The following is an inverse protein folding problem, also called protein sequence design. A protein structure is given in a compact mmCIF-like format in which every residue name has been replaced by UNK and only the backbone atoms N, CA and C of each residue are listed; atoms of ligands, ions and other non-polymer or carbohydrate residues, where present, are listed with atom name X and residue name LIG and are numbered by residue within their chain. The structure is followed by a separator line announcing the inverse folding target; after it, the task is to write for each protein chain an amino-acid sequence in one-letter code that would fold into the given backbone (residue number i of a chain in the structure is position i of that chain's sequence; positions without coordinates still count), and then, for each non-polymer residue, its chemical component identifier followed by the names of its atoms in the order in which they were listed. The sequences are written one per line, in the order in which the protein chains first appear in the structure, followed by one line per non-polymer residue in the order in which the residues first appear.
data_IF_680908406910
#
_entry.id   IF_680908406910
#
_cell.length_a   1.000
_cell.length_b   1.000
_cell.length_c   1.000
_cell.angle_alpha   90.00
_cell.angle_beta   90.00
_cell.angle_gamma   90.00
#
_symmetry.space_group_name_H-M   'P 1'
#
loop_
_entity.id
_entity.type
_entity.pdbx_description
1 polymer ?
#
# COMPACT_ATOMS: atom_id res chain seq x y z
N UNK A 1 -60.66 -54.17 -9.09
CA UNK A 1 -59.96 -53.03 -9.21
C UNK A 1 -60.85 -52.01 -8.49
N UNK A 2 -60.29 -51.66 -7.02
CA UNK A 2 -59.48 -50.34 -6.91
C UNK A 2 -60.32 -49.44 -6.74
N UNK A 3 -60.99 -49.18 -5.70
CA UNK A 3 -60.50 -48.14 -4.37
C UNK A 3 -60.65 -46.57 -4.66
N UNK A 4 -61.00 -45.55 -4.31
CA UNK A 4 -60.20 -44.44 -4.49
C UNK A 4 -61.44 -43.28 -2.93
N UNK A 5 -60.70 -43.39 -1.89
CA UNK A 5 -61.45 -42.78 -0.53
C UNK A 5 -60.36 -42.02 -0.27
N UNK A 6 -60.40 -40.60 -0.11
CA UNK A 6 -59.92 -39.50 0.25
C UNK A 6 -60.43 -38.66 1.10
N UNK A 7 -60.74 -38.09 1.91
CA UNK A 7 -60.28 -37.12 3.26
C UNK A 7 -59.90 -36.07 2.98
N UNK A 8 -60.44 -35.21 3.42
CA UNK A 8 -60.34 -33.78 3.66
C UNK A 8 -59.29 -32.93 4.77
N UNK A 9 -58.36 -32.82 4.19
CA UNK A 9 -56.93 -32.47 5.63
C UNK A 9 -57.14 -30.82 5.25
N UNK A 10 -57.23 -30.81 6.55
CA UNK A 10 -56.87 -29.02 6.98
C UNK A 10 -55.40 -28.85 7.23
N UNK A 11 -54.90 -28.29 6.42
CA UNK A 11 -53.49 -27.63 6.40
C UNK A 11 -53.96 -26.32 7.08
N UNK A 12 -53.20 -26.42 8.62
CA UNK A 12 -52.91 -25.08 9.04
C UNK A 12 -51.62 -24.59 8.56
N UNK A 13 -51.85 -23.01 8.06
CA UNK A 13 -51.07 -22.27 7.65
C UNK A 13 -50.39 -21.67 9.04
N UNK A 14 -49.77 -22.24 9.16
CA UNK A 14 -48.92 -21.59 10.45
C UNK A 14 -47.84 -21.01 9.97
N UNK A 15 -47.97 -19.40 10.24
CA UNK A 15 -47.39 -17.57 10.45
C UNK A 15 -46.06 -18.73 10.94
N UNK A 16 -45.38 -19.61 10.73
CA UNK A 16 -43.49 -19.17 10.82
C UNK A 16 -43.18 -18.42 10.47
N UNK A 17 -43.46 -16.66 11.14
CA UNK A 17 -42.67 -15.99 10.86
C UNK A 17 -41.70 -15.55 11.27
N UNK A 18 -40.18 -16.85 10.62
CA UNK A 18 -39.46 -16.53 11.24
C UNK A 18 -38.49 -15.25 11.93
N UNK A 19 -38.20 -15.27 13.83
CA UNK A 19 -37.53 -14.29 13.96
C UNK A 19 -36.21 -15.12 13.99
N UNK A 20 -35.43 -15.36 12.92
CA UNK A 20 -33.86 -15.31 12.32
C UNK A 20 -33.78 -13.55 12.54
N UNK A 21 -32.83 -13.24 13.22
CA UNK A 21 -32.86 -12.24 13.76
C UNK A 21 -31.43 -11.83 12.37
N UNK A 22 -32.24 -10.74 11.26
CA UNK A 22 -31.32 -10.88 10.15
C UNK A 22 -29.58 -10.97 10.37
N UNK A 23 -28.61 -11.89 10.11
CA UNK A 23 -27.50 -11.78 10.25
C UNK A 23 -26.51 -10.32 9.48
N UNK A 24 -25.82 -10.34 10.62
CA UNK A 24 -25.09 -8.84 10.68
C UNK A 24 -23.87 -9.29 9.85
N UNK A 25 -23.49 -8.03 8.67
CA UNK A 25 -22.26 -8.47 7.58
C UNK A 25 -21.54 -7.13 8.01
N UNK A 26 -20.17 -7.79 7.73
CA UNK A 26 -18.51 -7.27 8.42
C UNK A 26 -17.94 -6.26 7.49
N UNK A 27 -17.50 -5.28 7.24
CA UNK A 27 -16.08 -5.17 6.39
C UNK A 27 -15.38 -4.59 7.14
N UNK A 28 -13.66 -5.41 7.40
CA UNK A 28 -12.44 -4.72 8.25
C UNK A 28 -11.63 -4.25 7.64
N UNK A 29 -10.98 -3.10 8.14
CA UNK A 29 -10.18 -2.21 7.30
C UNK A 29 -9.17 -2.12 8.26
N UNK A 30 -8.03 -1.87 7.65
CA UNK A 30 -6.96 -1.76 8.13
C UNK A 30 -6.92 0.13 8.52
N UNK A 31 -5.94 0.40 9.46
CA UNK A 31 -6.01 1.66 10.19
C UNK A 31 -6.63 2.42 10.55
N UNK A 32 -6.74 3.49 11.01
CA UNK A 32 -7.75 4.57 11.82
C UNK A 32 -8.37 5.62 11.39
N UNK A 33 -7.86 6.50 10.16
CA UNK A 33 -8.68 7.64 9.42
C UNK A 33 -9.09 7.12 8.25
N UNK A 34 -10.93 6.97 8.65
CA UNK A 34 -11.67 7.24 7.41
C UNK A 34 -13.11 7.85 7.53
N UNK A 35 -13.52 8.63 6.48
CA UNK A 35 -15.27 8.98 7.13
C UNK A 35 -16.01 7.98 5.57
N UNK A 36 -16.97 7.40 6.13
CA UNK A 36 -18.15 6.88 5.22
C UNK A 36 -18.82 6.94 4.66
N UNK A 37 -18.48 7.95 3.95
CA UNK A 37 -19.75 8.88 3.21
C UNK A 37 -20.05 8.40 1.76
N UNK A 38 -19.08 7.88 1.21
CA UNK A 38 -19.55 7.20 -0.15
C UNK A 38 -18.65 8.14 -1.17
N UNK A 39 -17.54 9.18 -0.81
CA UNK A 39 -17.19 10.18 -1.35
C UNK A 39 -15.94 9.22 -2.17
N UNK A 40 -15.08 10.24 -3.31
CA UNK A 40 -13.94 9.05 -3.53
C UNK A 40 -12.75 8.62 -2.56
N UNK A 41 -12.76 9.53 -1.62
CA UNK A 41 -11.45 9.05 0.04
C UNK A 41 -12.14 7.87 0.43
N UNK A 42 -13.42 8.20 0.72
CA UNK A 42 -14.15 7.09 0.97
C UNK A 42 -13.58 5.83 0.16
N UNK A 43 -14.09 5.37 -1.15
CA UNK A 43 -13.76 4.65 -1.95
C UNK A 43 -12.53 3.86 -1.80
N UNK A 44 -11.75 5.07 -2.27
CA UNK A 44 -9.84 4.67 -2.16
C UNK A 44 -9.99 3.99 -0.87
N UNK A 45 -10.00 4.08 0.08
CA UNK A 45 -10.28 3.64 1.93
C UNK A 45 -10.27 2.09 1.70
N UNK A 46 -11.59 2.31 1.31
CA UNK A 46 -11.78 0.40 0.75
C UNK A 46 -11.28 -0.29 0.06
N UNK A 47 -11.04 0.39 -1.24
CA UNK A 47 -10.33 -0.42 -2.10
C UNK A 47 -8.73 -0.87 -1.67
N UNK A 48 -7.97 -0.23 -0.34
CA UNK A 48 -7.01 -0.17 -0.67
C UNK A 48 -6.69 -1.01 1.25
N UNK A 49 -8.02 -0.64 2.28
CA UNK A 49 -7.74 -1.35 3.44
C UNK A 49 -8.50 -2.05 4.17
N UNK A 50 -8.81 -2.85 2.51
CA UNK A 50 -10.14 -3.97 3.35
C UNK A 50 -9.53 -5.45 3.33
N UNK A 51 -9.15 -5.54 5.24
CA UNK A 51 -8.50 -7.19 5.04
C UNK A 51 -9.63 -7.99 5.87
N UNK A 52 -9.39 -8.77 5.85
CA UNK A 52 -9.60 -10.30 6.67
C UNK A 52 -10.01 -10.02 8.18
N UNK A 53 -10.92 -10.34 8.95
CA UNK A 53 -11.15 -10.47 10.45
C UNK A 53 -9.70 -10.95 11.42
N UNK A 54 -8.82 -11.78 10.30
CA UNK A 54 -7.75 -12.27 11.31
C UNK A 54 -6.34 -11.44 11.84
N UNK A 55 -6.42 -10.82 10.19
CA UNK A 55 -5.45 -9.05 10.25
C UNK A 55 -6.05 -8.02 10.89
N UNK A 56 -7.22 -8.03 10.51
CA UNK A 56 -7.54 -7.08 11.81
C UNK A 56 -7.48 -7.10 12.98
N UNK A 57 -7.69 -8.08 13.63
CA UNK A 57 -7.33 -8.60 14.75
C UNK A 57 -5.66 -8.67 15.29
N UNK A 58 -4.63 -8.74 14.35
CA UNK A 58 -3.34 -8.94 14.41
C UNK A 58 -2.73 -7.59 14.29
N UNK A 59 -3.27 -6.33 13.29
CA UNK A 59 -2.68 -5.29 13.27
C UNK A 59 -2.66 -4.47 14.46
N UNK A 60 -1.93 -3.35 14.49
CA UNK A 60 -2.02 -2.29 15.26
C UNK A 60 -3.24 -1.47 15.40
N UNK A 61 -3.73 -1.16 14.40
CA UNK A 61 -4.86 -0.64 14.10
C UNK A 61 -5.95 -0.71 12.91
N UNK A 62 -7.46 -0.86 13.55
CA UNK A 62 -8.39 -1.34 12.62
C UNK A 62 -9.77 -0.95 12.66
N UNK A 63 -10.48 -0.82 11.92
CA UNK A 63 -11.98 -0.46 12.24
C UNK A 63 -12.44 -1.85 11.23
N UNK A 64 -14.03 -1.97 12.45
CA UNK A 64 -14.78 -2.80 11.99
C UNK A 64 -16.20 -2.47 11.75
N UNK A 65 -16.72 -2.25 10.62
CA UNK A 65 -17.79 -1.59 10.61
C UNK A 65 -19.11 -2.69 10.26
N UNK A 66 -20.06 -2.73 10.66
CA UNK A 66 -21.46 -3.18 11.23
C UNK A 66 -22.66 -2.96 10.45
N UNK A 67 -22.83 -3.56 9.54
CA UNK A 67 -23.85 -3.44 8.28
C UNK A 67 -25.10 -4.55 9.13
N UNK A 68 -26.39 -3.73 8.91
CA UNK A 68 -27.85 -4.47 9.42
C UNK A 68 -28.60 -4.31 8.43
N UNK A 69 -29.26 -5.04 6.83
CA UNK A 69 -30.27 -4.78 6.20
C UNK A 69 -29.20 -3.60 5.26
N UNK A 70 -28.55 -3.99 5.10
CA UNK A 70 -27.71 -3.72 3.93
C UNK A 70 -27.12 -1.93 4.40
N UNK A 71 -27.54 -1.28 5.76
CA UNK A 71 -27.34 -0.39 5.96
C UNK A 71 -26.10 -0.08 7.38
N UNK A 72 -24.94 0.71 7.28
CA UNK A 72 -23.95 0.36 8.57
C UNK A 72 -24.72 1.56 9.78
N UNK A 73 -24.87 0.31 10.42
CA UNK A 73 -25.40 0.61 12.29
C UNK A 73 -24.38 0.37 13.13
N UNK A 74 -23.16 0.61 12.93
CA UNK A 74 -22.14 0.57 14.39
C UNK A 74 -20.76 0.72 13.20
N UNK A 75 -19.51 1.15 14.31
CA UNK A 75 -18.30 1.00 13.32
C UNK A 75 -17.36 1.24 15.39
N UNK A 76 -16.51 0.22 14.65
CA UNK A 76 -15.88 -0.05 15.95
C UNK A 76 -14.42 0.06 15.51
N UNK A 77 -13.47 1.21 16.20
CA UNK A 77 -11.69 1.06 16.21
C UNK A 77 -11.05 0.73 17.41
N UNK A 78 -10.22 -0.21 16.98
CA UNK A 78 -9.33 -1.14 17.47
C UNK A 78 -7.90 -0.74 17.09
N UNK A 79 -6.88 -0.58 18.13
CA UNK A 79 -5.91 0.46 18.61
C UNK A 79 -5.15 -0.04 19.82
N UNK A 80 -4.16 -0.45 19.56
CA UNK A 80 -3.43 -1.62 20.49
C UNK A 80 -4.05 -2.78 21.39
N UNK A 81 -5.24 -3.33 20.76
CA UNK A 81 -6.08 -4.25 21.63
C UNK A 81 -6.78 -3.88 22.01
N UNK A 82 -7.20 -2.45 22.10
CA UNK A 82 -8.25 -1.79 22.34
C UNK A 82 -9.46 -1.76 21.62
N UNK A 83 -10.48 -2.58 21.57
CA UNK A 83 -11.21 -2.34 20.68
C UNK A 83 -12.69 -1.49 21.51
N UNK A 84 -13.18 0.23 20.51
CA UNK A 84 -14.01 1.09 20.75
C UNK A 84 -14.92 0.86 20.30
N UNK A 85 -16.06 1.16 20.39
CA UNK A 85 -17.28 1.63 19.77
C UNK A 85 -17.34 3.43 19.25
N UNK A 86 -17.15 3.53 17.91
CA UNK A 86 -16.78 4.63 17.04
C UNK A 86 -18.53 5.19 17.11
N UNK A 87 -18.43 6.28 17.33
CA UNK A 87 -19.65 7.52 17.35
C UNK A 87 -19.97 7.69 15.89
N UNK A 88 -20.70 7.38 15.11
CA UNK A 88 -20.53 7.50 13.57
C UNK A 88 -21.08 9.00 13.01
N UNK A 89 -20.42 9.39 12.55
CA UNK A 89 -20.85 11.22 12.22
C UNK A 89 -22.78 10.75 10.72
N UNK A 90 -22.71 11.91 10.98
CA UNK A 90 -24.52 12.22 10.28
C UNK A 90 -24.12 11.40 8.37
N UNK A 91 -22.94 11.81 8.23
CA UNK A 91 -22.47 11.68 6.85
C UNK A 91 -22.57 10.23 6.49
N UNK A 92 -22.20 9.32 7.79
CA UNK A 92 -22.12 7.85 7.29
C UNK A 92 -23.11 6.83 7.85
N UNK A 93 -24.54 7.30 8.48
CA UNK A 93 -25.09 6.90 8.77
C UNK A 93 -26.12 6.60 7.41
N UNK A 94 -26.33 5.21 7.09
CA UNK A 94 -26.92 4.80 6.12
C UNK A 94 -26.48 4.33 5.10
N UNK A 95 -24.71 4.36 4.78
CA UNK A 95 -23.65 4.48 4.66
C UNK A 95 -23.90 2.38 3.92
N UNK A 96 -24.10 1.99 3.03
CA UNK A 96 -24.44 1.17 1.76
C UNK A 96 -23.38 0.12 2.19
N UNK A 97 -24.16 -1.32 2.33
CA UNK A 97 -23.11 -2.59 2.36
C UNK A 97 -22.44 -2.32 1.37
N UNK A 98 -20.82 -2.94 1.20
CA UNK A 98 -20.26 -3.37 0.23
C UNK A 98 -19.80 -4.41 -0.27
N UNK A 99 -20.02 -5.56 -0.96
CA UNK A 99 -18.84 -6.99 -1.19
C UNK A 99 -17.80 -6.68 -1.70
N UNK A 100 -16.94 -6.56 -0.66
CA UNK A 100 -15.63 -5.99 -1.09
C UNK A 100 -14.53 -7.04 -1.36
N UNK A 101 -13.25 -7.64 -2.01
CA UNK A 101 -12.73 -8.63 -1.48
C UNK A 101 -11.72 -8.26 -0.37
N UNK A 102 -11.11 -8.80 0.68
CA UNK A 102 -9.93 -8.43 1.24
C UNK A 102 -8.35 -8.37 0.50
N UNK A 103 -7.77 -7.14 0.74
CA UNK A 103 -6.42 -7.67 0.39
C UNK A 103 -5.88 -8.87 1.52
N UNK A 104 -4.86 -8.93 0.76
CA UNK A 104 -3.74 -9.87 1.53
C UNK A 104 -1.93 -9.71 1.87
N UNK A 105 -2.30 -9.30 2.89
CA UNK A 105 -0.75 -8.93 3.29
C UNK A 105 0.41 -9.78 3.30
N UNK A 106 1.50 -9.17 2.57
CA UNK A 106 2.51 -9.99 2.21
C UNK A 106 4.09 -9.10 3.20
N UNK A 107 4.67 -9.74 3.51
CA UNK A 107 6.05 -9.37 4.42
C UNK A 107 7.05 -9.65 3.21
N UNK A 108 8.38 -8.67 2.99
CA UNK A 108 9.43 -8.81 2.38
C UNK A 108 10.73 -9.15 3.25
N UNK A 109 10.81 -10.40 2.98
CA UNK A 109 11.69 -11.02 3.95
C UNK A 109 13.47 -11.43 3.22
N UNK A 110 14.07 -11.14 3.58
CA UNK A 110 15.58 -11.43 3.35
C UNK A 110 15.81 -12.81 2.87
N UNK A 111 16.41 -13.23 1.77
CA UNK A 111 16.60 -14.43 0.90
C UNK A 111 17.52 -14.75 0.54
N UNK A 112 18.10 -16.32 0.40
CA UNK A 112 19.84 -16.65 0.09
C UNK A 112 19.77 -16.16 -1.08
N UNK A 113 18.07 -16.44 -2.10
CA UNK A 113 17.98 -16.03 -3.88
C UNK A 113 17.07 -16.03 -3.75
N UNK A 114 16.52 -14.85 -4.85
CA UNK A 114 15.33 -14.50 -5.45
C UNK A 114 15.32 -13.87 -6.94
N UNK A 115 14.50 -14.02 -7.76
CA UNK A 115 14.60 -12.96 -9.17
C UNK A 115 14.06 -11.54 -7.75
N UNK A 116 13.57 -11.20 -7.20
CA UNK A 116 13.31 -9.95 -6.46
C UNK A 116 14.33 -9.74 -5.66
N UNK A 117 14.88 -8.13 -5.46
CA UNK A 117 15.90 -8.20 -4.94
C UNK A 117 15.58 -6.28 -4.55
N UNK A 118 16.38 -5.91 -2.85
CA UNK A 118 16.88 -4.05 -3.17
C UNK A 118 18.00 -4.07 -3.32
N UNK A 119 18.06 -2.76 -3.58
CA UNK A 119 19.73 -2.82 -3.76
C UNK A 119 20.23 -3.01 -5.26
N UNK A 120 21.53 -3.31 -5.13
CA UNK A 120 22.29 -3.95 -5.88
C UNK A 120 22.82 -2.52 -7.44
N UNK A 121 23.96 -3.29 -8.27
CA UNK A 121 23.94 -2.63 -9.56
C UNK A 121 22.76 -2.09 -10.60
N UNK A 122 23.02 -0.92 -10.71
CA UNK A 122 21.90 -0.57 -12.44
C UNK A 122 22.09 -1.72 -13.49
N UNK A 123 21.19 -2.55 -14.15
CA UNK A 123 21.27 -3.09 -15.08
C UNK A 123 21.86 -2.60 -16.46
N UNK A 124 22.71 -2.89 -17.32
CA UNK A 124 22.71 -1.97 -18.46
C UNK A 124 21.74 -1.73 -19.24
N UNK A 125 20.60 -2.54 -19.54
CA UNK A 125 19.66 -2.19 -20.29
C UNK A 125 18.87 -1.22 -19.60
N UNK A 126 18.69 -0.86 -18.07
CA UNK A 126 17.86 -0.29 -17.49
C UNK A 126 18.29 1.38 -17.17
N UNK A 127 17.47 2.05 -17.93
CA UNK A 127 17.92 3.76 -17.77
C UNK A 127 17.07 4.65 -16.79
N UNK A 128 17.94 5.01 -15.57
CA UNK A 128 17.02 5.66 -14.84
C UNK A 128 17.07 7.22 -15.17
N UNK A 129 16.15 7.89 -14.86
CA UNK A 129 15.66 9.67 -15.66
C UNK A 129 17.04 9.87 -14.88
N UNK A 130 17.51 10.86 -15.74
CA UNK A 130 18.62 12.04 -14.88
C UNK A 130 18.00 13.71 -15.09
N UNK A 131 18.23 14.24 -14.77
CA UNK A 131 18.13 15.94 -15.24
C UNK A 131 19.38 17.02 -14.36
N UNK A 132 18.87 18.19 -15.25
CA UNK A 132 20.26 18.98 -14.72
C UNK A 132 19.65 19.70 -13.39
N UNK A 133 18.66 19.72 -13.03
CA UNK A 133 18.14 20.18 -11.86
C UNK A 133 18.87 19.27 -11.01
N UNK A 134 19.13 19.54 -9.29
CA UNK A 134 19.44 18.58 -8.24
C UNK A 134 18.28 17.56 -7.46
N UNK A 135 18.28 16.33 -8.61
CA UNK A 135 16.70 15.37 -8.51
C UNK A 135 17.72 14.00 -8.72
N UNK A 136 18.73 13.59 -7.38
CA UNK A 136 19.83 12.53 -8.06
C UNK A 136 18.41 11.47 -7.84
N UNK A 137 18.24 10.80 -8.34
CA UNK A 137 17.60 9.32 -8.79
C UNK A 137 18.74 8.24 -7.96
N UNK A 138 18.15 7.04 -7.21
CA UNK A 138 18.79 6.12 -6.55
C UNK A 138 18.39 5.07 -7.11
N UNK A 139 18.73 4.12 -7.75
CA UNK A 139 18.49 2.77 -7.90
C UNK A 139 18.03 1.95 -6.57
N UNK A 140 16.88 1.32 -6.42
CA UNK A 140 16.11 0.63 -5.57
C UNK A 140 16.03 -0.96 -6.01
N UNK A 141 16.14 -1.48 -6.78
CA UNK A 141 16.28 -2.78 -6.92
C UNK A 141 15.06 -3.38 -8.18
N UNK A 142 14.35 -4.26 -8.00
CA UNK A 142 14.14 -5.42 -9.18
C UNK A 142 13.20 -5.80 -7.96
N UNK A 143 11.71 -5.81 -8.39
CA UNK A 143 10.25 -6.76 -8.26
C UNK A 143 9.97 -7.69 -9.65
N UNK A 144 9.98 -8.95 -8.96
CA UNK A 144 9.71 -9.97 -9.97
C UNK A 144 7.81 -10.09 -9.96
N UNK A 145 7.55 -10.41 -11.37
CA UNK A 145 6.12 -11.51 -11.02
C UNK A 145 5.97 -12.91 -11.03
N UNK A 146 7.57 -13.03 -10.64
CA UNK A 146 7.00 -14.91 -10.30
C UNK A 146 6.95 -14.61 -9.35
N UNK A 147 6.53 -13.78 -8.22
CA UNK A 147 6.14 -13.96 -6.63
C UNK A 147 4.63 -13.80 -6.99
N UNK A 148 4.17 -14.57 -6.15
CA UNK A 148 2.34 -14.67 -5.61
C UNK A 148 2.11 -12.99 -5.49
N UNK A 149 2.69 -12.45 -4.64
CA UNK A 149 2.25 -11.07 -4.37
C UNK A 149 2.59 -9.86 -5.48
N UNK A 150 3.08 -10.41 -6.06
CA UNK A 150 3.63 -9.21 -7.36
C UNK A 150 3.11 -9.71 -8.92
N UNK A 151 2.54 -11.08 -8.89
CA UNK A 151 1.83 -11.42 -9.83
C UNK A 151 1.01 -10.73 -11.17
N UNK A 152 0.26 -9.91 -10.27
CA UNK A 152 -0.64 -8.83 -10.88
C UNK A 152 0.36 -8.13 -11.91
N UNK A 153 1.67 -7.75 -11.69
CA UNK A 153 2.48 -6.92 -12.19
C UNK A 153 2.54 -6.90 -13.94
N UNK A 154 2.60 -6.26 -14.92
CA UNK A 154 2.73 -6.56 -16.08
C UNK A 154 3.76 -6.96 -16.99
N UNK A 155 4.89 -6.72 -15.86
CA UNK A 155 6.35 -7.11 -16.19
C UNK A 155 7.03 -7.27 -14.81
N UNK A 156 8.36 -7.65 -15.00
CA UNK A 156 9.32 -7.40 -13.89
C UNK A 156 9.77 -6.18 -14.00
N UNK A 157 9.89 -5.37 -12.28
CA UNK A 157 9.68 -4.25 -12.52
C UNK A 157 10.51 -3.73 -11.49
N UNK A 158 12.00 -2.85 -12.54
CA UNK A 158 13.26 -2.10 -11.73
C UNK A 158 12.57 -0.88 -11.40
N UNK A 159 13.26 -0.42 -10.02
CA UNK A 159 12.78 0.46 -9.39
C UNK A 159 13.55 1.66 -8.96
N UNK A 160 13.61 2.87 -9.58
CA UNK A 160 14.46 4.08 -9.45
C UNK A 160 13.75 5.15 -8.94
N UNK A 161 14.04 5.94 -7.98
CA UNK A 161 13.71 7.26 -7.43
C UNK A 161 14.64 8.36 -6.26
N UNK A 162 14.74 9.76 -6.52
CA UNK A 162 15.14 10.21 -6.11
C UNK A 162 15.02 10.64 -4.16
N UNK A 163 14.89 9.12 -3.74
CA UNK A 163 14.54 9.45 -2.48
C UNK A 163 15.22 10.06 -1.03
N UNK A 164 15.97 10.87 -1.23
CA UNK A 164 15.87 12.05 -0.69
C UNK A 164 15.73 13.23 -1.23
N UNK A 165 14.64 13.68 -1.69
CA UNK A 165 14.06 14.40 -2.04
C UNK A 165 12.58 14.10 -1.48
N UNK A 166 12.48 16.13 -0.62
CA UNK A 166 10.98 16.25 0.11
C UNK A 166 9.81 16.07 -0.98
N UNK A 167 9.14 15.28 -1.68
CA UNK A 167 8.40 15.52 -2.54
C UNK A 167 6.95 15.06 -2.13
N UNK A 168 6.06 15.49 -2.28
CA UNK A 168 4.42 15.21 -1.96
C UNK A 168 4.46 13.92 -2.71
N UNK A 169 4.43 13.65 -4.23
CA UNK A 169 4.27 12.52 -4.46
C UNK A 169 4.81 12.06 -6.11
N UNK A 170 5.83 11.47 -6.30
CA UNK A 170 5.97 11.72 -7.90
C UNK A 170 5.86 10.13 -8.43
N UNK A 171 5.26 11.10 -9.91
CA UNK A 171 4.69 9.95 -10.61
C UNK A 171 5.45 9.31 -11.80
N UNK A 172 5.61 8.83 -12.07
CA UNK A 172 6.83 8.06 -12.68
C UNK A 172 5.96 6.64 -13.75
N UNK A 173 6.30 7.08 -15.20
CA UNK A 173 5.71 6.72 -16.42
C UNK A 173 6.43 5.14 -16.71
N UNK A 174 6.46 4.12 -16.56
CA UNK A 174 7.01 2.91 -17.07
C UNK A 174 6.50 1.96 -18.48
N UNK A 175 5.51 2.57 -19.28
CA UNK A 175 5.02 2.19 -20.63
C UNK A 175 6.03 1.21 -21.08
N UNK A 176 7.34 2.37 -20.98
CA UNK A 176 8.85 1.65 -21.08
C UNK A 176 9.13 1.26 -20.06
N UNK A 177 8.95 -0.65 -19.76
CA UNK A 177 9.99 -0.43 -18.24
C UNK A 177 10.88 -0.41 -18.00
N UNK A 178 12.07 -0.31 -19.16
CA UNK A 178 13.19 -0.11 -18.90
C UNK A 178 13.90 1.34 -19.26
N UNK A 179 13.16 2.62 -19.53
CA UNK A 179 13.62 3.76 -19.52
C UNK A 179 11.97 4.73 -18.69
N UNK A 180 11.65 4.45 -17.47
CA UNK A 180 10.93 5.19 -16.98
C UNK A 180 11.35 6.78 -17.13
N UNK A 181 10.09 7.36 -17.43
CA UNK A 181 9.97 8.85 -17.72
C UNK A 181 9.03 9.56 -16.28
N UNK A 182 9.63 10.28 -15.23
CA UNK A 182 8.92 11.64 -14.57
C UNK A 182 7.96 12.50 -15.52
N UNK A 183 6.51 11.89 -14.58
CA UNK A 183 5.37 13.09 -15.33
C UNK A 183 5.25 14.35 -14.84
N UNK A 184 5.08 14.24 -13.68
CA UNK A 184 5.19 15.96 -12.72
C UNK A 184 6.79 16.53 -12.26
N UNK A 185 7.24 16.87 -13.91
CA UNK A 185 8.87 17.04 -13.63
C UNK A 185 9.08 18.62 -13.08
N UNK A 186 7.83 19.18 -13.17
CA UNK A 186 7.80 20.90 -13.00
C UNK A 186 7.55 20.69 -11.57
N UNK A 187 6.91 19.65 -10.71
CA UNK A 187 6.48 19.81 -9.34
C UNK A 187 8.48 19.45 -8.30
N UNK A 188 8.59 18.51 -9.82
CA UNK A 188 9.98 17.41 -9.07
C UNK A 188 10.91 18.57 -8.91
N UNK A 189 11.25 19.41 -9.81
CA UNK A 189 11.79 20.54 -10.03
C UNK A 189 12.02 22.14 -9.04
N UNK A 190 11.00 21.56 -8.51
CA UNK A 190 10.23 22.60 -7.34
C UNK A 190 10.66 22.42 -5.87
N UNK A 191 11.03 20.33 -5.58
CA UNK A 191 11.57 20.04 -4.54
C UNK A 191 12.60 21.12 -3.86
N UNK A 192 12.77 20.40 -3.06
CA UNK A 192 13.95 20.73 -2.03
C UNK A 192 14.63 19.43 -1.35
N UNK A 193 15.38 19.80 -1.06
CA UNK A 193 16.29 18.77 -0.07
C UNK A 193 17.22 19.14 1.60
N UNK A 194 17.34 18.34 1.90
CA UNK A 194 17.96 18.69 3.56
C UNK A 194 19.59 18.89 3.53
N UNK A 195 20.03 18.54 1.96
CA UNK A 195 21.72 17.97 1.77
C UNK A 195 22.15 18.81 1.05
N UNK A 196 22.73 19.68 1.11
CA UNK A 196 23.48 20.83 0.64
C UNK A 196 24.47 20.01 -0.29
N UNK A 197 24.95 18.83 0.05
CA UNK A 197 25.89 18.03 -0.85
C UNK A 197 25.60 17.32 -1.60
N UNK A 198 24.26 17.08 -2.07
CA UNK A 198 23.93 16.27 -3.47
C UNK A 198 23.75 17.10 -4.60
N UNK A 199 23.98 16.64 -5.38
CA UNK A 199 24.08 16.87 -6.34
C UNK A 199 23.49 16.61 -7.89
N UNK A 200 23.13 16.92 -8.90
CA UNK A 200 22.14 16.13 -10.03
C UNK A 200 22.42 14.96 -10.80
N UNK A 201 24.10 14.57 -10.17
CA UNK A 201 25.09 13.10 -10.89
C UNK A 201 25.66 12.83 -9.05
N UNK A 202 24.77 12.72 -8.18
CA UNK A 202 25.45 11.87 -7.24
C UNK A 202 24.74 10.90 -7.15
N UNK A 203 25.89 9.70 -7.13
CA UNK A 203 25.26 8.34 -6.96
C UNK A 203 25.76 7.93 -5.51
N UNK A 204 24.44 7.30 -4.93
CA UNK A 204 24.37 5.95 -4.05
C UNK A 204 24.21 4.88 -4.40
N UNK A 205 25.23 4.03 -4.36
CA UNK A 205 25.10 2.42 -4.49
C UNK A 205 24.75 1.77 -3.42
N UNK A 206 23.55 0.71 -3.14
CA UNK A 206 23.13 -0.16 -2.07
C UNK A 206 24.20 -1.39 -2.50
N UNK A 207 24.23 -2.61 -1.08
CA UNK A 207 24.55 -3.88 -1.47
C UNK A 207 23.56 -3.90 -2.19
N UNK A 208 23.09 -5.53 -2.78
CA UNK A 208 22.69 -5.96 -3.07
C UNK A 208 21.23 -7.71 -2.06
N UNK A 209 20.30 -6.81 -1.69
CA UNK A 209 19.85 -7.68 -1.01
C UNK A 209 18.35 -8.66 -1.60
N UNK A 210 18.47 -10.24 -1.55
CA UNK A 210 17.25 -10.50 -2.27
C UNK A 210 16.57 -10.52 -0.99
N UNK A 211 15.26 -10.83 -1.82
CA UNK A 211 14.05 -10.53 -0.97
C UNK A 211 12.85 -11.35 -1.71
N UNK A 212 11.96 -11.88 -0.41
CA UNK A 212 10.73 -13.28 -1.22
C UNK A 212 9.39 -12.68 -0.01
N UNK A 213 8.48 -12.81 -0.56
CA UNK A 213 7.30 -12.63 -0.10
C UNK A 213 6.99 -14.01 0.70
N UNK A 214 5.95 -13.39 1.83
CA UNK A 214 5.57 -14.48 2.79
C UNK A 214 4.14 -13.53 3.26
N UNK A 215 2.99 -14.40 2.68
CA UNK A 215 1.89 -14.35 3.75
C UNK A 215 1.84 -13.85 4.90
N UNK A 216 1.18 -12.79 5.71
CA UNK A 216 1.09 -12.63 7.06
C UNK A 216 -0.32 -12.04 7.10
N UNK A 217 -0.50 -11.63 8.46
CA UNK A 217 -1.84 -11.16 9.01
C UNK A 217 -1.14 -10.05 10.24
N UNK A 218 0.01 -9.51 9.97
CA UNK A 218 0.31 -8.15 10.58
C UNK A 218 1.36 -7.46 9.24
N UNK A 219 2.12 -6.72 9.96
CA UNK A 219 3.12 -5.61 9.21
C UNK A 219 4.56 -5.85 9.46
N UNK A 220 5.25 -6.17 8.78
CA UNK A 220 6.13 -6.87 9.39
C UNK A 220 7.76 -7.07 8.04
N UNK A 221 8.83 -7.32 8.65
CA UNK A 221 10.18 -7.89 7.80
C UNK A 221 10.84 -6.25 7.30
N UNK A 222 11.47 -6.46 6.00
CA UNK A 222 12.07 -4.89 5.03
C UNK A 222 10.70 -4.27 5.05
N UNK A 223 9.93 -4.85 4.79
CA UNK A 223 9.01 -3.88 4.09
C UNK A 223 7.45 -5.34 4.15
N UNK A 224 6.20 -4.61 3.74
CA UNK A 224 5.38 -5.05 2.98
C UNK A 224 4.34 -4.83 2.17
N UNK A 225 3.45 -5.68 1.42
CA UNK A 225 2.34 -5.12 0.25
C UNK A 225 1.33 -5.46 0.51
N UNK A 226 0.73 -4.83 -0.75
CA UNK A 226 -0.93 -4.58 -0.80
C UNK A 226 -1.92 -4.16 0.32
N UNK A 227 -0.92 -3.52 1.31
CA UNK A 227 -2.41 -2.93 1.85
C UNK A 227 -1.27 -2.07 2.93
N UNK A 228 -1.17 -1.12 2.59
CA UNK A 228 -0.21 0.56 3.57
C UNK A 228 -0.68 0.72 4.65
N UNK A 229 0.56 0.88 5.68
CA UNK A 229 0.35 1.03 6.69
C UNK A 229 0.74 2.64 7.32
N UNK A 230 -0.12 3.48 7.25
CA UNK A 230 0.17 4.70 6.79
C UNK A 230 0.36 5.62 8.60
N UNK A 231 1.68 6.18 8.50
CA UNK A 231 2.15 6.57 9.59
C UNK A 231 1.98 8.65 9.90
N UNK A 232 0.73 8.94 8.71
CA UNK A 232 0.37 10.21 8.74
C UNK A 232 -0.93 9.70 8.48
N UNK A 233 -1.47 10.72 7.79
CA UNK A 233 -3.02 10.86 7.40
C UNK A 233 -2.79 9.88 5.96
N UNK A 234 -3.94 9.33 6.01
CA UNK A 234 -3.76 8.15 4.43
C UNK A 234 -3.72 8.66 3.38
N UNK A 235 -3.35 9.04 2.24
CA UNK A 235 -2.54 9.58 1.05
C UNK A 235 -2.44 8.35 -0.22
N UNK A 236 -4.22 8.06 -0.37
CA UNK A 236 -3.86 7.42 -1.21
C UNK A 236 -3.87 7.84 -2.96
N UNK A 237 -3.05 7.41 -3.94
CA UNK A 237 -3.13 7.97 -5.01
C UNK A 237 -3.85 7.40 -5.99
N UNK A 238 -4.64 8.56 -6.44
CA UNK A 238 -5.05 8.18 -8.06
C UNK A 238 -4.11 8.03 -8.97
N UNK A 239 -4.06 7.16 -9.89
CA UNK A 239 -3.47 6.92 -11.66
C UNK A 239 -3.69 8.57 -12.29
N UNK A 240 -2.71 9.44 -12.39
CA UNK A 240 -3.11 10.93 -13.46
C UNK A 240 -3.88 10.28 -14.33
N UNK A 241 -3.21 9.20 -14.92
CA UNK A 241 -3.64 9.03 -16.63
C UNK A 241 -5.35 8.42 -16.56
N UNK A 242 -5.31 7.19 -15.54
CA UNK A 242 -6.25 6.06 -16.12
C UNK A 242 -7.57 6.85 -15.26
N UNK A 243 -7.23 7.70 -13.71
CA UNK A 243 -7.91 8.77 -12.83
C UNK A 243 -8.21 6.83 -11.89
N UNK A 244 -7.71 5.68 -11.69
CA UNK A 244 -8.03 4.69 -11.25
C UNK A 244 -7.20 4.75 -10.06
N UNK A 245 -7.44 4.29 -8.62
CA UNK A 245 -6.77 4.25 -7.51
C UNK A 245 -5.60 2.96 -7.74
N UNK A 246 -4.54 3.35 -7.33
CA UNK A 246 -3.26 2.56 -7.78
C UNK A 246 -3.20 2.04 -6.40
N UNK A 247 -2.87 0.76 -6.72
CA UNK A 247 -2.40 -0.61 -5.81
C UNK A 247 -0.98 0.00 -4.97
N UNK A 248 -0.88 -0.67 -3.84
CA UNK A 248 0.17 -0.88 -3.01
C UNK A 248 1.39 -1.82 -3.66
N UNK A 249 2.29 -1.06 -3.97
CA UNK A 249 3.47 -2.36 -5.12
C UNK A 249 4.43 -3.07 -3.80
N UNK A 250 4.79 -2.12 -2.52
CA UNK A 250 5.48 -2.33 -1.27
C UNK A 250 5.52 -1.26 -0.16
N UNK A 251 5.34 -1.18 0.65
CA UNK A 251 6.02 -0.19 1.82
C UNK A 251 7.08 -0.73 2.24
N UNK A 252 8.46 0.40 2.24
CA UNK A 252 9.60 0.07 2.96
C UNK A 252 9.59 0.54 4.12
N UNK A 253 10.05 0.34 5.54
CA UNK A 253 10.21 0.92 6.60
C UNK A 253 11.78 0.93 7.07
N UNK A 254 11.82 2.76 6.99
CA UNK A 254 13.18 3.06 8.27
C UNK A 254 13.75 1.83 8.76
N UNK A 255 12.70 1.62 9.81
CA UNK A 255 13.37 0.68 10.66
C UNK A 255 13.49 -0.57 10.60
N UNK A 256 12.92 -0.95 9.28
CA UNK A 256 13.08 -2.53 8.16
C UNK A 256 13.97 -2.72 7.66
N UNK A 257 14.92 -1.47 6.65
CA UNK A 257 15.53 -1.54 5.59
C UNK A 257 17.04 -1.49 6.25
N UNK A 258 17.72 -2.41 6.52
CA UNK A 258 18.78 -2.52 7.22
C UNK A 258 19.92 -2.82 5.18
N UNK A 259 19.63 -2.18 4.55
CA UNK A 259 20.55 -1.92 3.43
C UNK A 259 21.44 -1.51 3.42
N UNK A 260 23.11 -1.78 3.48
CA UNK A 260 24.38 -0.83 3.92
C UNK A 260 24.88 -0.37 2.31
N UNK A 261 25.17 0.61 2.05
CA UNK A 261 25.66 1.70 0.89
C UNK A 261 26.78 1.05 0.37
N UNK A 262 27.02 0.46 -0.12
CA UNK A 262 27.92 0.11 -1.18
C UNK A 262 29.08 0.75 -1.15
N UNK A 263 29.06 1.90 -2.39
CA UNK A 263 29.50 2.68 -2.77
C UNK A 263 28.60 4.52 -2.56
N UNK A 264 29.30 5.42 -2.61
CA UNK A 264 28.39 7.09 -2.49
C UNK A 264 29.95 7.66 -3.14
N UNK A 265 29.37 9.06 -4.30
CA UNK A 265 30.07 10.10 -4.42
C UNK A 265 29.11 11.07 -3.38
N UNK A 266 28.90 11.08 -2.75
CA UNK A 266 28.04 12.14 -1.63
C UNK A 266 29.48 12.09 -0.95
N UNK A 267 29.13 13.59 -0.46
CA UNK A 267 30.61 13.59 0.89
C UNK A 267 29.92 15.11 1.65
N UNK A 268 28.98 14.81 2.52
CA UNK A 268 28.03 15.34 3.51
C UNK A 268 29.20 16.07 4.23
N UNK A 269 29.37 17.59 4.24
CA UNK A 269 30.04 18.35 5.23
C UNK A 269 29.79 17.94 6.36
N UNK A 270 28.59 18.14 7.03
CA UNK A 270 28.19 17.95 8.29
C UNK A 270 28.38 16.25 8.50
N UNK A 271 29.36 15.79 9.55
CA UNK A 271 29.38 14.72 9.92
C UNK A 271 28.24 14.26 10.07
N UNK A 272 27.47 14.49 10.80
CA UNK A 272 25.63 13.98 11.04
C UNK A 272 24.64 13.85 10.35
N UNK A 273 24.95 14.11 8.83
CA UNK A 273 24.23 13.73 7.76
C UNK A 273 25.17 12.60 6.75
N UNK A 274 26.12 12.03 7.53
CA UNK A 274 26.70 11.12 6.91
C UNK A 274 25.74 9.77 7.09
N UNK A 275 25.02 9.71 8.20
CA UNK A 275 24.59 8.35 8.64
C UNK A 275 23.57 8.03 7.77
N UNK A 276 22.25 9.09 6.86
CA UNK A 276 21.82 8.83 6.04
C UNK A 276 22.26 8.22 4.86
N UNK A 277 23.27 8.42 4.39
CA UNK A 277 23.90 8.08 2.87
C UNK A 277 24.51 6.47 3.53
N UNK A 278 24.83 6.07 4.71
CA UNK A 278 25.76 4.79 5.26
C UNK A 278 24.58 3.68 4.77
N UNK A 279 23.39 4.29 5.02
CA UNK A 279 22.36 2.40 4.82
C UNK A 279 21.31 3.31 3.63
N UNK A 280 20.48 2.54 2.72
CA UNK A 280 19.06 3.16 1.84
C UNK A 280 18.45 3.73 3.10
N UNK A 281 18.24 5.28 2.49
CA UNK A 281 17.23 6.00 3.96
C UNK A 281 16.87 6.60 2.96
N UNK A 282 15.25 6.98 3.44
CA UNK A 282 14.11 7.92 2.58
C UNK A 282 13.51 9.30 3.74
N UNK A 283 14.48 9.90 2.96
CA UNK A 283 14.19 11.59 3.54
C UNK A 283 14.60 11.78 4.99
N UNK A 284 15.32 10.82 5.89
CA UNK A 284 15.58 11.23 7.01
C UNK A 284 14.70 10.48 7.85
N UNK A 285 14.94 9.23 7.59
CA UNK A 285 14.21 7.80 8.38
C UNK A 285 12.76 7.75 8.55
N UNK A 286 12.18 8.51 6.95
CA UNK A 286 11.17 8.34 6.47
C UNK A 286 10.47 6.90 6.38
N UNK A 287 8.94 6.16 5.82
CA UNK A 287 8.50 5.28 5.17
C UNK A 287 8.25 5.53 3.76
N UNK A 288 8.93 5.15 3.06
CA UNK A 288 8.60 5.10 1.19
C UNK A 288 7.28 3.99 0.85
N UNK A 289 6.36 4.72 0.18
CA UNK A 289 5.43 3.88 0.21
C UNK A 289 5.53 3.64 -1.77
N UNK A 290 5.46 3.03 -2.32
CA UNK A 290 5.43 2.67 -3.90
C UNK A 290 4.22 2.20 -4.39
N UNK A 291 3.24 2.66 -4.79
CA UNK A 291 2.43 2.12 -5.27
C UNK A 291 2.53 1.87 -7.05
N UNK A 292 1.25 1.31 -7.75
CA UNK A 292 1.54 1.24 -9.27
C UNK A 292 0.18 1.06 -9.95
N UNK A 293 -0.05 1.56 -10.72
CA UNK A 293 -1.32 0.99 -11.39
C UNK A 293 -0.87 0.02 -13.04
N UNK A 294 -1.33 -0.70 -12.99
CA UNK A 294 -0.83 -1.94 -13.93
C UNK A 294 -1.55 -1.84 -14.95
N UNK A 295 -2.43 -1.25 -15.87
CA UNK A 295 -2.86 -0.61 -17.03
C UNK A 295 -2.60 0.55 -17.70
N UNK A 296 -2.25 1.44 -16.89
CA UNK A 296 -1.47 2.52 -17.47
C UNK A 296 0.01 2.67 -17.35
N UNK A 297 0.73 1.82 -16.82
CA UNK A 297 1.81 1.49 -16.34
C UNK A 297 2.57 2.64 -15.78
N UNK A 298 1.58 3.36 -14.62
CA UNK A 298 2.12 4.41 -13.70
C UNK A 298 2.81 4.25 -12.35
N UNK A 299 3.80 4.05 -12.09
CA UNK A 299 4.41 4.30 -10.44
C UNK A 299 4.14 5.43 -9.85
N UNK A 300 3.40 5.58 -8.24
CA UNK A 300 4.04 6.73 -7.86
C UNK A 300 4.59 6.42 -6.43
N UNK A 301 5.28 7.56 -6.10
CA UNK A 301 6.16 7.42 -4.56
C UNK A 301 6.02 8.48 -3.85
N UNK A 302 5.70 8.04 -2.42
CA UNK A 302 5.01 8.78 -1.41
C UNK A 302 6.51 8.89 -0.14
N UNK A 303 6.62 9.62 0.21
CA UNK A 303 7.39 9.41 1.46
C UNK A 303 6.82 9.89 2.68
N UNK A 304 6.44 9.44 3.87
CA UNK A 304 5.96 10.13 5.19
C UNK A 304 7.03 9.91 5.97
N UNK A 305 6.93 10.65 6.89
CA UNK A 305 8.24 10.75 8.25
C UNK A 305 7.44 11.51 9.41
N UNK A 306 7.98 11.11 10.78
CA UNK A 306 7.51 11.02 11.94
C UNK A 306 8.34 12.60 12.63
#
# INVERSE_FOLDING_TARGET
MRILTKIILLTFMGLFTSCFGQKEEHIYLAGWEAEFNGDEQCQKFLETQVVDKKTANNIWSSIDLVFKEGKLIKAYDNDEGHRTERKLKESEIGFEYQKLKPNRIYSLNQAAKSESYLGGEIPNEFKIPKFEFNAPFQYLGKFSKIEEAFDWLPFDLHIAAPIYLNFDKLFIDYSNPLNPKVLNIEELKQTDNSYDDLKPNSEIVYEKVYITTQKETNFGGIGHTSVPSWIQYPDIPTCPKSKKTMKLLCQLTYDGVDIKTKRTTVQPKDEWYKQYFENMNFWGDGDLYIFFEPESKIMCFIIQHT
#
